data_IF_304922102714
#
_entry.id   IF_304922102714
#
_cell.length_a   1.000
_cell.length_b   1.000
_cell.length_c   1.000
_cell.angle_alpha   90.00
_cell.angle_beta   90.00
_cell.angle_gamma   90.00
#
_symmetry.space_group_name_H-M   'P 1'
#
loop_
_entity.id
_entity.type
_entity.pdbx_description
1 polymer ?
#
# COMPACT_ATOMS: atom_id res chain seq x y z
N UNK A 1 -2.83 25.39 1.05
CA UNK A 1 -4.09 24.79 -0.06
C UNK A 1 -4.92 23.70 1.05
N UNK A 2 -6.02 24.79 1.82
CA UNK A 2 -6.87 23.67 2.24
C UNK A 2 -7.99 22.93 2.04
N UNK A 3 -7.84 22.76 0.85
CA UNK A 3 -9.00 21.54 0.65
C UNK A 3 -8.10 20.39 -0.37
N UNK A 4 -6.99 20.10 0.22
CA UNK A 4 -6.03 19.26 -0.48
C UNK A 4 -6.92 17.89 -0.12
N UNK A 5 -7.86 17.74 0.39
CA UNK A 5 -8.82 16.07 1.12
C UNK A 5 -9.51 16.15 -0.29
N UNK A 6 -10.53 17.20 -0.59
CA UNK A 6 -10.95 16.97 -2.18
C UNK A 6 -10.20 16.36 -3.48
N UNK A 7 -9.24 17.41 -3.43
CA UNK A 7 -7.81 17.59 -4.64
C UNK A 7 -7.90 15.94 -4.82
N UNK A 8 -7.26 15.66 -3.46
CA UNK A 8 -6.91 14.02 -3.42
C UNK A 8 -7.72 12.69 -3.95
N UNK A 9 -8.77 12.82 -3.19
CA UNK A 9 -10.06 12.11 -3.83
C UNK A 9 -10.48 12.45 -5.44
N UNK A 10 -10.15 13.66 -5.67
CA UNK A 10 -10.66 13.64 -7.59
C UNK A 10 -9.88 13.30 -8.11
N UNK A 11 -8.51 13.23 -7.84
CA UNK A 11 -7.12 12.50 -8.47
C UNK A 11 -7.48 11.33 -8.16
N UNK A 12 -7.63 10.15 -7.28
CA UNK A 12 -8.00 9.16 -6.74
C UNK A 12 -8.89 8.84 -7.33
N UNK A 13 -9.93 9.14 -7.55
CA UNK A 13 -11.34 8.99 -8.42
C UNK A 13 -11.50 8.86 -9.93
N UNK A 14 -9.82 9.93 -10.50
CA UNK A 14 -9.82 9.96 -11.84
C UNK A 14 -8.92 8.72 -12.56
N UNK A 15 -7.82 8.34 -11.63
CA UNK A 15 -7.15 7.82 -12.07
C UNK A 15 -6.45 6.64 -11.19
N UNK A 16 -7.33 6.10 -10.47
CA UNK A 16 -7.33 4.81 -9.86
C UNK A 16 -5.87 4.61 -8.77
N UNK A 17 -5.19 5.88 -8.51
CA UNK A 17 -3.85 6.11 -7.98
C UNK A 17 -3.79 6.61 -6.72
N UNK A 18 -3.62 6.01 -5.41
CA UNK A 18 -2.98 6.46 -4.34
C UNK A 18 -1.70 6.42 -4.04
N UNK A 19 -1.01 7.48 -3.80
CA UNK A 19 0.45 6.80 -3.52
C UNK A 19 0.91 6.03 -2.95
N UNK A 20 2.12 5.35 -3.34
CA UNK A 20 2.66 4.71 -2.15
C UNK A 20 3.20 5.42 -1.73
N UNK A 21 3.47 4.91 -0.08
CA UNK A 21 4.67 5.75 0.77
C UNK A 21 5.84 5.11 1.30
N UNK A 22 5.18 3.87 1.46
CA UNK A 22 6.14 3.15 2.26
C UNK A 22 6.55 1.59 1.81
N UNK A 23 7.68 1.21 1.26
CA UNK A 23 8.17 0.04 0.77
C UNK A 23 8.82 -1.09 2.47
N UNK A 24 8.97 -2.32 1.98
CA UNK A 24 9.67 -3.27 3.24
C UNK A 24 10.81 -3.39 2.79
N UNK A 25 11.94 -3.17 2.59
CA UNK A 25 13.13 -3.60 2.27
C UNK A 25 13.32 -4.66 3.26
N UNK A 26 14.36 -5.59 2.14
CA UNK A 26 15.67 -6.84 3.13
C UNK A 26 16.11 -6.67 2.39
N UNK A 27 17.61 -6.56 3.31
CA UNK A 27 18.71 -6.96 2.90
C UNK A 27 19.54 -7.70 1.90
N UNK A 28 19.93 -8.02 1.30
CA UNK A 28 20.08 -8.85 -0.15
C UNK A 28 20.67 -10.26 0.34
N UNK A 29 21.70 -10.05 1.38
CA UNK A 29 22.25 -10.89 1.95
C UNK A 29 21.41 -12.27 3.14
N UNK A 30 20.70 -11.33 3.40
CA UNK A 30 19.39 -11.73 4.59
C UNK A 30 18.81 -12.27 3.85
N UNK A 31 18.13 -12.09 2.40
CA UNK A 31 16.83 -12.49 2.08
C UNK A 31 17.20 -13.69 1.23
N UNK A 32 18.67 -13.83 0.79
CA UNK A 32 19.37 -14.57 0.05
C UNK A 32 19.23 -16.25 0.85
N UNK A 33 19.96 -15.50 1.73
CA UNK A 33 20.24 -16.64 2.69
C UNK A 33 19.10 -17.18 3.48
N UNK A 34 17.71 -16.58 3.39
CA UNK A 34 16.69 -17.30 3.88
C UNK A 34 15.15 -16.50 3.10
N UNK A 35 14.74 -16.67 1.76
CA UNK A 35 13.89 -16.59 1.04
C UNK A 35 12.79 -16.88 1.51
N UNK A 36 12.38 -17.36 2.24
CA UNK A 36 11.55 -17.59 2.77
C UNK A 36 10.39 -16.29 3.90
N UNK A 37 11.37 -15.30 4.49
CA UNK A 37 11.40 -14.17 4.91
C UNK A 37 10.49 -13.06 4.77
N UNK A 38 10.40 -13.14 2.71
CA UNK A 38 9.77 -12.05 2.21
C UNK A 38 8.47 -12.72 2.57
N UNK A 39 7.83 -13.86 3.07
CA UNK A 39 6.89 -14.26 2.50
C UNK A 39 5.76 -14.38 3.94
N UNK A 40 6.71 -14.87 4.85
CA UNK A 40 6.57 -14.35 6.48
C UNK A 40 6.31 -13.09 6.95
N UNK A 41 7.06 -11.80 6.20
CA UNK A 41 6.89 -10.57 6.80
C UNK A 41 5.78 -10.43 5.69
N UNK A 42 5.27 -10.46 4.42
CA UNK A 42 4.24 -9.81 3.79
C UNK A 42 2.96 -10.64 4.60
N UNK A 43 2.69 -12.12 5.01
CA UNK A 43 1.96 -12.44 5.82
C UNK A 43 1.21 -11.11 7.03
N UNK A 44 2.46 -11.16 7.69
CA UNK A 44 2.57 -10.70 9.20
C UNK A 44 2.02 -9.08 8.98
N UNK A 45 2.87 -8.27 7.95
CA UNK A 45 2.35 -7.12 8.03
C UNK A 45 0.84 -6.97 7.51
N UNK A 46 0.40 -8.06 6.01
CA UNK A 46 -1.47 -7.70 5.94
C UNK A 46 -2.52 -8.11 7.11
N UNK A 47 -2.05 -9.30 8.12
CA UNK A 47 -2.12 -9.52 9.30
C UNK A 47 -2.38 -8.17 10.18
N UNK A 48 -1.34 -7.87 10.49
CA UNK A 48 -1.65 -6.25 11.51
C UNK A 48 -2.47 -5.61 10.77
N UNK A 49 -2.38 -5.24 9.45
CA UNK A 49 -3.04 -4.20 8.92
C UNK A 49 -4.27 -4.70 9.05
N UNK A 50 -4.84 -6.08 8.40
CA UNK A 50 -6.44 -6.14 8.69
C UNK A 50 -6.72 -6.21 10.20
N UNK A 51 -6.25 -6.07 11.12
CA UNK A 51 -6.52 -6.10 12.68
C UNK A 51 -6.50 -4.53 12.84
N UNK A 52 -5.55 -3.73 12.12
CA UNK A 52 -6.03 -1.99 12.44
C UNK A 52 -7.18 -1.83 11.77
N UNK A 53 -7.41 -2.05 10.28
CA UNK A 53 -8.59 -1.91 9.97
C UNK A 53 -10.35 -2.10 10.95
N UNK A 54 -9.89 -3.22 11.68
CA UNK A 54 -11.10 -3.77 12.67
C UNK A 54 -11.06 -2.95 13.78
N UNK A 55 -10.04 -2.48 14.41
CA UNK A 55 -10.14 -1.71 14.98
C UNK A 55 -10.25 0.03 14.78
N UNK A 56 -10.26 0.38 13.49
CA UNK A 56 -10.34 1.38 13.11
C UNK A 56 -12.11 1.70 13.34
N UNK A 57 -12.88 0.94 13.03
CA UNK A 57 -14.21 0.95 12.86
C UNK A 57 -15.16 0.55 14.11
N UNK A 58 -14.18 0.30 15.39
CA UNK A 58 -14.84 0.26 16.55
C UNK A 58 -14.82 2.00 16.97
N UNK A 59 -16.25 1.99 17.26
CA UNK A 59 -16.83 3.16 17.21
C UNK A 59 -16.89 3.61 18.85
N UNK A 60 -17.20 2.40 20.04
CA UNK A 60 -17.01 2.58 20.85
C UNK A 60 -15.88 3.13 21.95
N UNK A 61 -14.57 2.52 21.32
CA UNK A 61 -12.94 2.95 22.05
C UNK A 61 -11.87 3.34 20.84
N UNK A 62 -12.24 4.91 20.44
CA UNK A 62 -11.68 4.82 19.28
C UNK A 62 -9.93 4.54 19.80
N UNK A 63 -9.38 4.05 18.26
CA UNK A 63 -8.05 3.61 18.52
C UNK A 63 -6.98 4.60 18.38
N UNK A 64 -7.93 6.08 17.68
CA UNK A 64 -6.67 7.18 18.35
C UNK A 64 -7.21 8.30 18.80
N UNK A 65 -6.89 9.78 19.26
CA UNK A 65 -7.63 10.46 19.90
C UNK A 65 -7.96 11.62 19.03
N UNK A 66 -8.18 11.23 17.78
CA UNK A 66 -9.35 11.98 16.84
C UNK A 66 -10.34 11.64 16.83
N UNK A 67 -11.41 13.21 16.97
CA UNK A 67 -12.39 12.73 18.22
C UNK A 67 -13.43 12.08 16.34
N UNK A 68 -13.32 12.52 15.26
CA UNK A 68 -14.07 12.23 14.10
C UNK A 68 -13.64 10.69 13.73
N UNK A 69 -12.75 9.97 13.74
CA UNK A 69 -11.95 8.96 13.51
C UNK A 69 -13.12 8.34 12.24
N UNK A 70 -13.90 8.09 13.39
CA UNK A 70 -15.15 6.90 12.43
C UNK A 70 -15.85 7.98 11.09
N UNK A 71 -16.45 8.96 11.37
CA UNK A 71 -16.48 9.77 9.78
C UNK A 71 -15.23 9.44 8.66
N UNK A 72 -14.19 10.04 9.61
CA UNK A 72 -12.88 9.29 8.07
C UNK A 72 -12.83 8.19 8.01
N UNK A 73 -12.89 7.34 8.55
CA UNK A 73 -13.03 5.77 8.19
C UNK A 73 -14.41 5.91 7.46
N UNK A 74 -15.24 6.16 7.51
CA UNK A 74 -16.50 5.89 6.68
C UNK A 74 -16.27 6.47 5.29
N UNK A 75 -15.94 7.78 5.14
CA UNK A 75 -15.79 8.86 3.86
C UNK A 75 -14.56 7.93 3.06
N UNK A 76 -13.33 7.19 3.72
CA UNK A 76 -12.56 6.55 3.09
C UNK A 76 -12.98 5.50 2.28
N UNK A 77 -14.28 4.33 3.16
CA UNK A 77 -14.55 3.19 2.83
C UNK A 77 -15.68 4.07 1.57
N UNK A 78 -16.00 4.65 1.71
CA UNK A 78 -16.92 5.16 0.43
C UNK A 78 -16.30 5.56 -0.39
N UNK A 79 -14.73 6.24 -0.20
CA UNK A 79 -14.25 6.81 -1.40
C UNK A 79 -13.42 5.99 -1.87
N UNK A 80 -12.81 4.80 -1.66
CA UNK A 80 -11.55 3.89 -1.45
C UNK A 80 -12.32 2.69 -1.96
N UNK A 81 -13.04 2.66 -0.96
CA UNK A 81 -13.67 0.48 -0.69
C UNK A 81 -12.74 0.40 0.84
N UNK A 82 -13.58 -0.93 1.29
CA UNK A 82 -12.73 -1.39 2.52
C UNK A 82 -10.81 -1.73 2.51
N UNK A 83 -10.76 -1.92 1.52
CA UNK A 83 -9.19 -2.02 1.47
C UNK A 83 -8.45 -0.92 0.80
N UNK A 84 -8.49 -0.08 1.52
CA UNK A 84 -7.91 1.48 0.97
C UNK A 84 -6.44 1.37 0.85
N UNK A 85 -5.69 0.84 1.47
CA UNK A 85 -4.67 0.60 1.44
C UNK A 85 -4.57 -1.07 1.02
N UNK A 86 -4.33 -1.44 -0.07
CA UNK A 86 -4.09 -2.70 -0.96
C UNK A 86 -2.41 -3.18 -0.39
N UNK A 87 -2.23 -4.35 0.04
CA UNK A 87 -1.07 -4.83 0.14
C UNK A 87 -0.55 -6.20 -1.12
N UNK A 88 0.02 -6.40 -1.02
CA UNK A 88 0.57 -7.01 -2.48
C UNK A 88 0.48 -6.64 -3.84
N UNK A 89 1.29 -6.99 -4.68
CA UNK A 89 1.71 -6.91 -6.23
C UNK A 89 1.15 -6.70 -6.77
N UNK A 90 -0.03 -7.67 -7.37
CA UNK A 90 -0.92 -7.39 -8.23
C UNK A 90 -1.80 -5.79 -7.93
N UNK A 91 -2.57 -6.01 -6.84
CA UNK A 91 -3.48 -4.75 -6.34
C UNK A 91 -2.67 -3.15 -6.86
N UNK A 92 -1.23 -3.39 -6.56
CA UNK A 92 0.05 -2.01 -6.51
C UNK A 92 0.33 -2.36 -7.74
N UNK A 93 0.44 -3.02 -9.16
CA UNK A 93 1.14 -3.28 -10.15
C UNK A 93 0.79 -1.74 -11.20
N UNK A 94 -0.44 -1.50 -11.47
CA UNK A 94 -0.62 -0.02 -12.04
C UNK A 94 -0.11 1.12 -11.41
N UNK A 95 0.05 0.89 -9.90
CA UNK A 95 0.76 2.46 -9.44
C UNK A 95 2.49 2.11 -9.36
N UNK A 96 2.44 1.00 -9.37
CA UNK A 96 4.30 0.83 -9.23
C UNK A 96 4.63 1.25 -10.68
N UNK A 97 4.13 0.85 -11.61
CA UNK A 97 4.47 0.32 -13.22
C UNK A 97 4.29 2.40 -13.12
N UNK A 98 3.53 3.01 -12.89
CA UNK A 98 3.05 4.38 -12.98
C UNK A 98 4.10 5.20 -12.58
N UNK A 99 4.80 4.82 -11.34
CA UNK A 99 5.57 5.30 -10.63
C UNK A 99 6.94 5.25 -11.13
N UNK A 100 7.59 3.93 -11.63
CA UNK A 100 8.96 3.71 -12.24
C UNK A 100 9.05 4.48 -13.82
N UNK A 101 7.86 4.64 -14.40
CA UNK A 101 7.77 5.23 -15.90
C UNK A 101 8.23 6.62 -15.49
N UNK A 102 7.53 7.48 -14.42
CA UNK A 102 7.68 8.37 -14.03
C UNK A 102 9.30 9.08 -13.63
N UNK A 103 9.49 7.92 -12.84
CA UNK A 103 10.80 8.31 -12.23
C UNK A 103 11.41 8.12 -13.29
N UNK A 104 11.74 6.98 -14.02
CA UNK A 104 13.18 7.48 -15.52
C UNK A 104 12.39 8.44 -16.30
N UNK A 105 11.33 8.89 -16.32
CA UNK A 105 11.24 9.79 -17.74
C UNK A 105 11.40 10.73 -16.87
N UNK A 106 11.81 11.05 -15.83
CA UNK A 106 12.44 12.52 -15.05
C UNK A 106 14.03 12.53 -14.95
N UNK A 107 14.43 11.16 -15.20
CA UNK A 107 15.77 11.31 -15.42
C UNK A 107 16.09 10.63 -13.81
N UNK A 108 15.72 10.28 -12.62
CA UNK A 108 16.14 9.70 -11.58
C UNK A 108 16.49 8.24 -11.63
N UNK A 109 15.92 7.30 -12.41
CA UNK A 109 16.35 5.95 -12.83
C UNK A 109 17.19 6.13 -14.24
N UNK A 110 18.43 5.76 -14.22
CA UNK A 110 18.84 5.64 -15.89
C UNK A 110 18.38 4.76 -16.66
N UNK A 111 17.36 3.50 -16.25
CA UNK A 111 16.29 3.15 -16.90
C UNK A 111 15.18 2.75 -16.16
N UNK A 112 14.00 2.22 -16.81
CA UNK A 112 13.07 2.03 -16.10
C UNK A 112 13.18 0.57 -15.84
N UNK A 113 12.49 0.00 -14.01
CA UNK A 113 12.29 -0.74 -13.50
C UNK A 113 11.65 -1.37 -13.76
N UNK A 114 11.16 -2.73 -13.95
CA UNK A 114 10.46 -3.75 -13.96
C UNK A 114 9.94 -3.94 -12.52
N UNK A 115 8.32 -4.29 -11.87
CA UNK A 115 7.79 -4.94 -10.83
C UNK A 115 8.66 -6.21 -10.13
N UNK A 116 8.81 -7.20 -11.46
CA UNK A 116 9.96 -8.11 -11.43
C UNK A 116 10.69 -7.86 -10.68
N UNK A 117 11.80 -7.34 -11.65
CA UNK A 117 13.38 -6.92 -10.59
C UNK A 117 13.02 -5.61 -9.15
N UNK A 118 12.06 -5.70 -9.35
CA UNK A 118 12.33 -4.98 -7.68
C UNK A 118 11.51 -5.48 -6.38
N UNK A 119 10.89 -6.77 -6.55
CA UNK A 119 10.46 -7.38 -5.61
C UNK A 119 10.58 -8.76 -5.35
N UNK A 120 10.16 -9.62 -4.47
CA UNK A 120 10.67 -10.81 -4.18
C UNK A 120 9.82 -11.93 -4.69
N UNK A 121 9.87 -12.77 -5.69
CA UNK A 121 8.85 -13.78 -6.57
C UNK A 121 8.07 -14.21 -5.09
N UNK A 122 8.58 -14.42 -4.28
CA UNK A 122 7.75 -15.12 -3.53
C UNK A 122 6.37 -14.52 -2.57
N UNK A 123 6.08 -13.26 -2.95
CA UNK A 123 5.42 -12.28 -2.68
C UNK A 123 4.73 -11.85 -3.93
N UNK A 124 4.63 -12.67 -5.14
CA UNK A 124 3.45 -12.23 -6.35
C UNK A 124 2.72 -13.14 -6.29
N UNK A 125 2.58 -14.25 -5.78
CA UNK A 125 1.07 -15.01 -4.94
C UNK A 125 0.52 -14.75 -3.51
N UNK A 126 -0.92 -14.59 -3.49
CA UNK A 126 -1.12 -14.64 -2.36
C UNK A 126 -1.92 -16.08 -2.08
N UNK A 127 -0.89 -16.97 -1.48
CA UNK A 127 -1.01 -18.39 -0.38
C UNK A 127 -2.54 -17.82 0.74
N UNK A 128 -3.64 -18.33 -0.16
CA UNK A 128 -4.77 -18.35 0.90
C UNK A 128 -4.57 -19.50 1.49
N UNK A 129 -4.48 -20.13 2.47
CA UNK A 129 -4.52 -21.11 3.70
C UNK A 129 -5.71 -20.99 3.80
#
# INVERSE_FOLDING_TARGET
FPDFVDVEKAYFAKTGIFPIMHVVAIRRDVYEKNRWIAQALYKAFTEAQRLSYEHLLVSASLKTMLPWQIAAVEDTIATMGKAWWPYGIDKNRHVIETFTRYHHEQGLSPRQLTVEEMFAPETFAEFRI
#
